data_IF_155640205603
#
_entry.id   IF_155640205603
#
_cell.length_a   1.000
_cell.length_b   1.000
_cell.length_c   1.000
_cell.angle_alpha   90.00
_cell.angle_beta   90.00
_cell.angle_gamma   90.00
#
_symmetry.space_group_name_H-M   'P 1'
#
loop_
_entity.id
_entity.type
_entity.pdbx_description
1 polymer ?
#
# COMPACT_ATOMS: atom_id res chain seq x y z
N UNK A 1 14.55 9.72 -1.76
CA UNK A 1 13.69 9.01 -1.15
C UNK A 1 13.01 9.88 -0.49
N UNK A 2 13.56 10.84 0.64
CA UNK A 2 12.76 11.76 1.58
C UNK A 2 11.16 11.90 1.19
N UNK A 3 11.22 12.27 0.25
CA UNK A 3 9.51 12.64 -0.33
C UNK A 3 8.49 11.51 -0.19
N UNK A 4 9.32 10.34 -0.68
CA UNK A 4 8.40 9.74 -0.79
C UNK A 4 8.28 8.88 0.99
N UNK A 5 9.07 8.94 1.32
CA UNK A 5 8.85 7.87 2.75
C UNK A 5 8.49 8.94 3.45
N UNK A 6 8.10 10.43 3.66
CA UNK A 6 6.91 11.67 3.77
C UNK A 6 5.97 11.17 3.95
N UNK A 7 5.70 10.83 2.46
CA UNK A 7 4.20 10.51 1.74
C UNK A 7 3.60 9.53 2.49
N UNK A 8 4.59 8.29 2.56
CA UNK A 8 4.24 6.86 3.25
C UNK A 8 3.70 6.89 4.75
N UNK A 9 4.39 7.88 5.54
CA UNK A 9 4.61 8.19 6.71
C UNK A 9 2.94 8.56 6.90
N UNK A 10 2.21 9.54 6.52
CA UNK A 10 1.36 9.99 6.38
C UNK A 10 0.03 9.04 5.87
N UNK A 11 0.30 8.27 5.40
CA UNK A 11 -0.75 6.94 5.52
C UNK A 11 -1.15 5.87 6.29
N UNK A 12 -0.02 5.89 6.78
CA UNK A 12 -0.12 4.91 8.54
C UNK A 12 -1.81 4.53 8.79
N UNK A 13 -1.93 3.59 9.07
CA UNK A 13 -3.38 3.32 9.34
C UNK A 13 -4.36 3.40 8.46
N UNK A 14 -4.13 4.05 7.25
CA UNK A 14 -5.54 4.44 6.54
C UNK A 14 -5.69 3.69 5.25
N UNK A 15 -6.96 3.44 4.58
CA UNK A 15 -7.16 2.42 3.92
C UNK A 15 -6.41 3.08 2.62
N UNK A 16 -5.85 2.40 1.49
CA UNK A 16 -5.35 2.78 0.13
C UNK A 16 -5.58 1.68 -0.53
N UNK A 17 -5.80 2.50 -2.14
CA UNK A 17 -5.98 1.53 -3.04
C UNK A 17 -4.57 1.31 -4.01
N UNK A 18 -4.14 0.37 -3.87
CA UNK A 18 -2.77 0.15 -4.45
C UNK A 18 -3.40 -0.64 -6.36
N UNK A 19 -3.13 0.23 -7.73
CA UNK A 19 -2.83 -0.39 -8.65
C UNK A 19 -1.51 -0.97 -8.94
N UNK A 20 -1.59 -1.99 -9.83
CA UNK A 20 -0.38 -2.62 -10.00
C UNK A 20 -0.58 -2.48 -11.64
N UNK A 21 0.98 -2.89 -12.13
CA UNK A 21 1.43 -2.38 -13.33
C UNK A 21 0.64 -3.22 -14.09
N UNK A 22 -0.40 -4.31 -14.31
CA UNK A 22 -0.96 -4.66 -15.21
C UNK A 22 -2.87 -4.41 -14.83
N UNK A 23 -2.97 -3.22 -14.01
CA UNK A 23 -4.10 -2.72 -14.09
C UNK A 23 -4.93 -3.45 -12.68
N UNK A 24 -4.80 -4.61 -12.23
CA UNK A 24 -4.91 -5.29 -11.32
C UNK A 24 -4.83 -4.53 -10.00
N UNK A 25 -5.89 -4.24 -9.12
CA UNK A 25 -5.84 -3.64 -8.02
C UNK A 25 -5.87 -4.15 -6.69
N UNK A 26 -5.56 -3.66 -5.14
CA UNK A 26 -6.10 -4.21 -4.24
C UNK A 26 -6.34 -3.13 -3.20
N UNK A 27 -7.27 -3.10 -2.10
CA UNK A 27 -7.79 -2.24 -1.81
C UNK A 27 -7.32 -2.69 0.03
N UNK A 28 -6.65 -1.94 1.21
CA UNK A 28 -6.03 -2.44 2.33
C UNK A 28 -5.55 -1.50 3.04
N UNK A 29 -5.61 -1.78 4.20
CA UNK A 29 -4.87 -1.07 5.06
C UNK A 29 -3.71 -1.00 5.36
N UNK A 30 -2.81 0.22 4.91
CA UNK A 30 -1.66 0.68 5.34
C UNK A 30 -1.08 0.47 6.62
N UNK A 31 0.16 -0.23 6.43
CA UNK A 31 0.80 -1.04 8.26
C UNK A 31 1.90 -0.68 7.95
N UNK A 32 2.71 -0.56 7.59
CA UNK A 32 3.75 -0.35 7.33
C UNK A 32 4.73 -0.42 5.69
N UNK A 33 5.99 0.23 5.86
CA UNK A 33 6.71 0.57 4.34
C UNK A 33 8.01 -0.31 4.96
N UNK A 34 8.96 -0.69 4.24
CA UNK A 34 9.82 -1.34 4.54
C UNK A 34 11.05 -0.98 3.25
N UNK A 35 12.02 0.01 3.83
CA UNK A 35 12.48 1.30 3.37
C UNK A 35 13.81 -0.29 2.70
N UNK A 36 14.90 -1.05 3.39
CA UNK A 36 15.29 -2.06 2.73
C UNK A 36 15.30 -2.38 1.83
N UNK A 37 13.97 -2.84 1.37
CA UNK A 37 13.46 -3.76 -0.55
C UNK A 37 12.39 -2.90 -0.99
N UNK A 38 11.65 -1.11 -0.39
CA UNK A 38 11.09 -0.71 -1.01
C UNK A 38 9.66 -1.68 -1.25
N UNK A 39 9.24 -1.92 -0.10
CA UNK A 39 8.07 -3.10 -0.51
C UNK A 39 6.91 -2.66 0.68
N UNK A 40 5.84 -2.23 0.68
CA UNK A 40 4.39 -1.71 0.82
C UNK A 40 4.12 -2.74 1.70
N UNK A 41 3.36 -2.91 3.22
CA UNK A 41 2.59 -4.09 4.29
C UNK A 41 1.33 -3.38 3.62
N UNK A 42 0.28 -4.13 3.24
CA UNK A 42 -1.34 -3.87 3.68
C UNK A 42 -2.06 -5.26 4.21
N UNK A 43 -3.39 -4.67 4.89
CA UNK A 43 -3.62 -5.77 5.36
C UNK A 43 -4.76 -5.69 4.10
N UNK A 44 -5.88 -6.59 3.51
CA UNK A 44 -6.55 -6.43 2.66
C UNK A 44 -7.77 -6.14 3.48
N UNK A 45 -8.61 -5.37 2.78
CA UNK A 45 -10.13 -5.36 3.30
C UNK A 45 -11.06 -6.56 2.96
N UNK A 46 -10.58 -7.31 2.00
CA UNK A 46 -11.37 -8.60 1.33
C UNK A 46 -10.97 -10.28 2.09
N UNK A 47 -9.83 -9.80 2.87
CA UNK A 47 -8.90 -10.98 3.65
C UNK A 47 -9.57 -10.86 5.12
N UNK A 48 -10.87 -11.30 5.47
CA UNK A 48 -11.28 -11.26 6.84
C UNK A 48 -10.10 -12.30 7.88
N UNK A 49 -9.28 -12.42 7.12
CA UNK A 49 -7.92 -12.82 7.99
C UNK A 49 -6.74 -12.02 8.20
N UNK A 50 -5.83 -12.20 9.05
CA UNK A 50 -5.19 -11.58 9.32
C UNK A 50 -3.72 -11.29 8.02
N UNK A 51 -4.18 -11.84 7.45
CA UNK A 51 -3.18 -11.78 5.98
C UNK A 51 -2.14 -10.75 5.49
N UNK A 52 -1.22 -10.53 5.53
CA UNK A 52 -0.38 -9.66 5.47
C UNK A 52 -0.31 -9.44 3.65
N UNK A 53 -0.35 -8.43 2.72
CA UNK A 53 -0.02 -8.56 1.12
C UNK A 53 1.77 -7.46 1.53
N UNK A 54 2.61 -8.57 0.92
CA UNK A 54 3.93 -7.50 1.20
C UNK A 54 3.71 -7.39 -0.71
N UNK A 55 4.06 -6.01 -1.26
CA UNK A 55 3.93 -5.75 -2.64
C UNK A 55 4.96 -4.80 -2.67
N UNK A 56 5.83 -5.27 -3.55
CA UNK A 56 6.86 -4.50 -3.86
C UNK A 56 6.38 -3.15 -5.08
N UNK A 57 7.08 -1.84 -4.76
CA UNK A 57 7.00 -0.77 -5.43
C UNK A 57 7.54 -1.07 -6.93
N UNK A 58 8.11 -1.77 -7.19
CA UNK A 58 8.22 -2.39 -8.44
C UNK A 58 6.99 -2.69 -9.59
N UNK A 59 6.17 -3.56 -8.56
CA UNK A 59 4.72 -3.93 -9.23
C UNK A 59 3.76 -2.78 -9.46
N UNK A 60 4.34 -1.77 -8.44
CA UNK A 60 2.95 -0.73 -8.30
C UNK A 60 3.11 0.31 -9.16
N UNK A 61 2.03 0.53 -10.03
CA UNK A 61 1.67 1.77 -10.78
C UNK A 61 0.88 2.77 -10.29
N UNK A 62 -0.20 2.90 -9.39
CA UNK A 62 -0.41 4.28 -8.23
C UNK A 62 -1.11 3.52 -6.97
N UNK A 63 -0.55 4.67 -5.88
CA UNK A 63 -1.17 4.52 -4.99
C UNK A 63 -1.99 5.50 -4.14
N UNK A 64 -2.87 5.52 -3.69
CA UNK A 64 -4.27 6.73 -3.77
C UNK A 64 -4.50 6.22 -2.66
N UNK A 65 -5.24 7.17 -1.63
CA UNK A 65 -5.84 7.24 -0.37
C UNK A 65 -7.52 6.80 -0.64
N UNK A 66 -7.83 5.88 0.11
CA UNK A 66 -9.55 4.86 -0.14
C UNK A 66 -9.88 5.21 1.70
N UNK A 67 -11.56 5.44 1.45
CA UNK A 67 -12.13 5.60 0.58
C UNK A 67 -11.56 7.29 -0.24
N UNK A 68 -12.02 7.66 -1.47
CA UNK A 68 -11.77 9.06 -1.95
C UNK A 68 -12.85 9.58 -1.59
N UNK A 69 -13.16 10.38 -0.13
CA UNK A 69 -13.99 11.10 0.33
C UNK A 69 -14.03 12.61 -0.71
#
# INVERSE_FOLDING_TARGET
>A
MEKQEVFMENYLDKYIKITFLDNLHVIGMYISYYSFNNTIVIMPEEDHDDTRLLIPLSAVKTIEPWPID
#
